data_IF_623732343822
#
_entry.id   IF_623732343822
#
_cell.length_a   1.000
_cell.length_b   1.000
_cell.length_c   1.000
_cell.angle_alpha   90.00
_cell.angle_beta   90.00
_cell.angle_gamma   90.00
#
_symmetry.space_group_name_H-M   'P 1'
#
loop_
_entity.id
_entity.type
_entity.pdbx_description
1 polymer ?
#
# COMPACT_ATOMS: atom_id res chain seq x y z
N UNK A 1 42.87 -12.34 30.64
CA UNK A 1 41.95 -13.19 29.92
C UNK A 1 40.44 -12.02 30.29
N UNK A 2 40.04 -11.06 30.50
CA UNK A 2 38.88 -10.05 30.95
C UNK A 2 39.22 -9.33 29.77
N UNK A 3 40.01 -9.01 28.71
CA UNK A 3 39.66 -8.16 27.87
C UNK A 3 39.21 -8.89 26.39
N UNK A 4 39.63 -10.26 26.14
CA UNK A 4 39.21 -11.18 25.20
C UNK A 4 37.29 -11.38 24.91
N UNK A 5 36.98 -11.75 26.22
CA UNK A 5 35.85 -11.50 26.80
C UNK A 5 35.44 -10.39 26.27
N UNK A 6 35.18 -9.09 26.14
CA UNK A 6 34.67 -8.06 25.65
C UNK A 6 34.33 -7.85 24.58
N UNK A 7 35.93 -8.12 24.04
CA UNK A 7 35.78 -8.36 22.67
C UNK A 7 34.50 -9.39 22.15
N UNK A 8 34.67 -10.54 22.71
CA UNK A 8 33.23 -11.38 21.86
C UNK A 8 31.99 -11.04 22.17
N UNK A 9 32.01 -10.15 23.34
CA UNK A 9 30.52 -9.79 23.39
C UNK A 9 30.22 -8.42 22.25
N UNK A 10 31.33 -7.45 21.94
CA UNK A 10 31.31 -6.40 20.94
C UNK A 10 30.85 -6.82 19.58
N UNK A 11 31.75 -8.06 19.10
CA UNK A 11 31.23 -8.57 17.81
C UNK A 11 30.38 -9.09 17.93
N UNK A 12 29.29 -10.11 18.98
CA UNK A 12 28.53 -10.88 18.78
C UNK A 12 27.00 -9.93 18.42
N UNK A 13 27.47 -8.62 19.64
CA UNK A 13 26.42 -7.45 19.38
C UNK A 13 26.20 -6.92 18.41
N UNK A 14 27.19 -6.80 17.79
CA UNK A 14 27.33 -6.21 16.45
C UNK A 14 26.43 -7.24 15.18
N UNK A 15 27.22 -8.57 15.17
CA UNK A 15 26.52 -9.25 14.25
C UNK A 15 24.37 -9.93 14.54
N UNK A 16 24.84 -9.75 15.82
CA UNK A 16 23.15 -10.17 16.03
C UNK A 16 22.54 -8.52 15.52
N UNK A 17 22.75 -7.43 15.85
CA UNK A 17 22.50 -5.91 15.01
C UNK A 17 22.39 -5.92 13.83
N UNK A 18 23.49 -6.43 13.19
CA UNK A 18 23.38 -6.05 11.56
C UNK A 18 22.65 -7.79 10.98
N UNK A 19 22.46 -8.67 11.78
CA UNK A 19 21.31 -9.69 10.92
C UNK A 19 19.93 -9.11 11.24
N UNK A 20 19.55 -8.64 12.59
CA UNK A 20 18.31 -7.66 12.62
C UNK A 20 18.32 -6.50 12.00
N UNK A 21 18.80 -5.43 11.51
CA UNK A 21 18.93 -5.00 10.54
C UNK A 21 18.66 -5.32 9.36
N UNK A 22 19.40 -6.32 8.96
CA UNK A 22 19.47 -7.23 7.25
C UNK A 22 18.20 -7.85 7.09
N UNK A 23 17.67 -8.60 8.15
CA UNK A 23 16.19 -9.10 8.38
C UNK A 23 15.40 -8.30 8.48
N UNK A 24 15.03 -6.78 9.16
CA UNK A 24 14.34 -5.59 9.11
C UNK A 24 13.75 -5.27 8.19
N UNK A 25 15.57 -4.53 7.48
CA UNK A 25 15.48 -4.30 6.02
C UNK A 25 14.90 -4.96 4.78
N UNK A 26 14.57 -6.25 4.96
CA UNK A 26 13.97 -6.98 4.41
C UNK A 26 12.79 -7.25 4.20
N UNK A 27 12.11 -6.29 5.26
CA UNK A 27 10.71 -6.65 5.81
C UNK A 27 9.90 -4.78 5.09
N UNK A 28 11.44 -4.01 4.96
CA UNK A 28 10.71 -2.74 4.28
C UNK A 28 10.74 -2.99 2.89
N UNK A 29 10.24 -4.35 2.18
CA UNK A 29 9.85 -4.57 0.93
C UNK A 29 9.12 -3.38 0.87
N UNK A 30 9.29 -2.24 0.46
CA UNK A 30 8.43 -1.81 -0.71
C UNK A 30 8.04 -2.73 -1.71
N UNK A 31 6.88 -2.85 -1.70
CA UNK A 31 6.44 -3.69 -2.76
C UNK A 31 7.11 -3.30 -4.24
N UNK A 32 7.65 -3.69 -4.78
CA UNK A 32 8.35 -3.67 -6.24
C UNK A 32 6.69 -3.90 -6.58
N UNK A 33 6.09 -2.36 -7.80
CA UNK A 33 5.04 -2.77 -8.09
C UNK A 33 4.77 -3.44 -9.08
N UNK A 34 4.96 -5.35 -9.00
CA UNK A 34 4.80 -5.96 -9.64
C UNK A 34 3.51 -6.12 -10.42
N UNK A 35 3.60 -5.00 -11.33
CA UNK A 35 1.69 -5.04 -11.97
C UNK A 35 1.34 -3.42 -11.74
N UNK A 36 1.23 -2.97 -12.77
CA UNK A 36 0.12 -1.62 -12.80
C UNK A 36 -1.54 -2.46 -12.04
N UNK A 37 -1.27 -2.34 -11.30
CA UNK A 37 -2.67 -1.84 -10.24
C UNK A 37 -3.79 -1.67 -11.22
N UNK A 38 -4.77 -2.35 -10.66
CA UNK A 38 -6.18 -1.75 -12.28
C UNK A 38 -6.25 -0.30 -11.29
N UNK A 39 -6.68 0.45 -12.87
CA UNK A 39 -7.37 1.55 -12.59
C UNK A 39 -8.79 1.15 -12.84
N UNK A 40 -9.54 1.67 -12.12
CA UNK A 40 -10.87 1.65 -12.13
C UNK A 40 -11.93 2.74 -12.18
N UNK A 41 -13.09 2.74 -13.19
CA UNK A 41 -13.56 3.91 -13.07
C UNK A 41 -15.04 4.05 -12.63
N UNK A 42 -15.80 4.68 -12.30
CA UNK A 42 -17.49 4.53 -11.86
C UNK A 42 -17.70 2.91 -12.42
N UNK A 43 -18.49 2.60 -11.39
CA UNK A 43 -19.08 1.34 -11.61
C UNK A 43 -19.27 0.05 -10.64
N UNK A 44 -19.44 -1.11 -10.64
CA UNK A 44 -19.78 -2.06 -9.70
C UNK A 44 -18.34 -3.16 -10.04
N UNK A 45 -17.76 -3.12 -9.21
CA UNK A 45 -16.63 -5.00 -8.98
C UNK A 45 -16.70 -5.92 -8.55
N UNK A 46 -16.38 -7.10 -8.91
CA UNK A 46 -16.59 -8.47 -7.74
C UNK A 46 -15.54 -8.72 -7.75
N UNK A 47 -14.27 -9.01 -6.99
CA UNK A 47 -13.20 -10.07 -6.92
C UNK A 47 -13.85 -11.61 -7.16
N UNK A 48 -12.91 -11.55 -8.32
CA UNK A 48 -13.07 -12.88 -8.97
C UNK A 48 -14.03 -13.05 -10.43
N UNK A 49 -14.52 -12.17 -10.71
CA UNK A 49 -15.31 -11.44 -11.82
C UNK A 49 -14.69 -10.52 -12.73
N UNK A 50 -15.02 -9.24 -12.10
CA UNK A 50 -14.19 -7.87 -13.05
C UNK A 50 -13.53 -7.14 -12.42
N UNK A 51 -13.01 -7.24 -10.93
CA UNK A 51 -11.89 -7.11 -9.98
C UNK A 51 -11.06 -7.97 -10.22
N UNK A 52 -9.85 -7.54 -10.79
CA UNK A 52 -8.44 -8.67 -10.60
C UNK A 52 -7.24 -8.09 -9.68
N UNK A 53 -8.03 -8.30 -8.79
CA UNK A 53 -6.98 -8.35 -7.21
C UNK A 53 -6.42 -9.83 -6.98
N UNK A 54 -5.17 -9.67 -6.49
CA UNK A 54 -4.87 -10.99 -5.21
C UNK A 54 -5.86 -10.64 -3.78
N UNK A 55 -5.93 -11.72 -3.27
CA UNK A 55 -6.46 -11.38 -2.08
C UNK A 55 -5.41 -10.85 -0.93
N UNK A 56 -5.65 -9.45 0.13
CA UNK A 56 -4.80 -8.98 0.90
C UNK A 56 -5.09 -7.27 0.95
N UNK A 57 -4.81 -6.75 1.72
CA UNK A 57 -4.96 -5.89 2.33
C UNK A 57 -4.33 -4.37 1.41
N UNK A 58 -5.33 -3.84 0.81
CA UNK A 58 -4.85 -2.41 -0.04
C UNK A 58 -5.46 -1.04 0.13
N UNK A 59 -4.34 -0.34 0.05
CA UNK A 59 -4.53 1.21 0.04
C UNK A 59 -5.40 1.35 -0.95
N UNK A 60 -6.76 2.33 -0.82
CA UNK A 60 -7.44 3.12 -2.09
C UNK A 60 -6.87 4.26 -1.76
N UNK A 61 -7.03 5.02 -3.58
CA UNK A 61 -6.94 6.35 -3.65
C UNK A 61 -7.52 6.31 -4.90
N UNK A 62 -8.07 8.16 -5.31
CA UNK A 62 -8.43 8.64 -6.23
C UNK A 62 -7.47 8.92 -6.50
N UNK A 63 -7.22 8.16 -7.85
CA UNK A 63 -6.12 9.07 -9.02
C UNK A 63 -6.59 10.20 -9.88
N UNK A 64 -7.52 10.16 -10.12
CA UNK A 64 -8.26 11.62 -11.00
C UNK A 64 -9.65 11.97 -10.25
N UNK A 65 -10.23 13.08 -9.98
CA UNK A 65 -10.98 13.44 -9.78
C UNK A 65 -11.73 13.05 -8.20
N UNK A 66 -12.98 13.52 -8.13
CA UNK A 66 -13.51 13.22 -7.00
C UNK A 66 -14.90 12.18 -6.95
N UNK A 67 -14.84 11.31 -5.48
CA UNK A 67 -16.36 10.13 -6.01
C UNK A 67 -16.14 9.58 -4.43
N UNK A 68 -16.68 8.80 -4.20
CA UNK A 68 -17.26 7.93 -3.16
C UNK A 68 -17.01 6.33 -3.65
N UNK A 69 -16.17 5.39 -2.75
CA UNK A 69 -15.94 4.10 -3.09
C UNK A 69 -16.67 3.41 -1.62
N UNK A 70 -17.78 2.34 -2.22
CA UNK A 70 -18.37 1.75 -1.28
C UNK A 70 -18.13 0.70 -1.26
N UNK A 71 -17.28 -0.15 0.23
CA UNK A 71 -16.99 -1.33 0.08
C UNK A 71 -17.69 -1.52 1.30
N UNK A 72 -18.79 -3.22 1.26
CA UNK A 72 -18.83 -3.61 2.16
C UNK A 72 -20.33 -2.76 2.77
N UNK A 73 -20.39 -2.23 3.83
CA UNK A 73 -21.22 -1.47 4.46
C UNK A 73 -20.47 0.16 5.00
N UNK A 74 -19.33 0.00 4.35
CA UNK A 74 -18.62 1.72 4.36
C UNK A 74 -18.54 2.35 3.22
N UNK A 75 -18.72 3.68 3.34
CA UNK A 75 -18.56 4.54 2.25
C UNK A 75 -17.22 5.37 2.23
N UNK A 76 -16.17 5.42 1.38
CA UNK A 76 -14.72 6.59 1.77
C UNK A 76 -15.20 7.74 0.83
N UNK A 77 -15.00 8.52 0.98
CA UNK A 77 -15.03 9.81 0.13
C UNK A 77 -13.23 10.10 0.00
N UNK A 78 -12.99 9.84 -1.38
CA UNK A 78 -11.99 10.21 -1.86
C UNK A 78 -11.71 11.70 -2.58
N UNK A 79 -10.84 11.76 -2.94
CA UNK A 79 -10.33 12.98 -3.99
C UNK A 79 -9.17 12.80 -4.39
N UNK A 80 -8.60 13.42 -5.86
CA UNK A 80 -7.05 13.16 -6.07
C UNK A 80 -6.15 14.52 -5.60
N UNK A 81 -6.17 14.58 -4.51
CA UNK A 81 -5.47 15.51 -3.58
C UNK A 81 -4.47 15.29 -3.09
N UNK A 82 -4.60 13.93 -2.59
CA UNK A 82 -3.24 12.90 -2.04
C UNK A 82 -2.87 12.64 -2.93
N UNK A 83 -3.04 11.87 -4.07
CA UNK A 83 -2.63 11.68 -5.05
C UNK A 83 -1.57 12.63 -6.21
N UNK A 84 -1.74 13.98 -6.30
CA UNK A 84 -1.08 15.18 -6.21
C UNK A 84 -0.31 15.41 -5.21
N UNK A 85 -0.46 15.50 -4.02
CA UNK A 85 0.51 15.79 -3.16
C UNK A 85 1.37 14.74 -3.29
N UNK A 86 1.07 13.09 -3.14
CA UNK A 86 2.32 12.45 -3.37
C UNK A 86 2.65 12.50 -4.54
N UNK A 87 2.70 12.96 -5.37
CA UNK A 87 3.82 13.04 -6.63
C UNK A 87 4.51 14.43 -6.88
N UNK A 88 4.32 14.92 -5.72
CA UNK A 88 5.04 15.92 -5.75
C UNK A 88 6.34 15.54 -4.92
N UNK A 89 6.51 14.28 -4.10
CA UNK A 89 7.50 13.45 -3.16
C UNK A 89 8.39 12.89 -4.24
N UNK A 90 9.60 12.34 -3.76
CA UNK A 90 10.34 11.54 -4.49
C UNK A 90 9.61 10.10 -5.14
N UNK A 91 10.29 9.26 -6.24
CA UNK A 91 9.70 8.24 -6.52
C UNK A 91 10.01 7.25 -5.45
N UNK A 92 10.78 7.26 -4.86
CA UNK A 92 11.13 6.40 -3.67
C UNK A 92 9.72 6.63 -2.49
N UNK A 93 9.38 7.54 -2.03
CA UNK A 93 8.14 7.89 -0.96
C UNK A 93 6.73 7.91 -1.67
N UNK A 94 6.57 8.48 -2.52
CA UNK A 94 5.06 8.68 -3.28
C UNK A 94 4.34 7.39 -2.58
N UNK A 95 4.79 6.20 -3.06
CA UNK A 95 3.72 4.90 -2.66
C UNK A 95 3.75 4.82 -1.59
N UNK A 96 4.72 4.81 -0.30
CA UNK A 96 4.66 4.64 1.20
C UNK A 96 3.68 5.82 1.36
N UNK A 97 3.85 7.32 1.08
CA UNK A 97 2.75 8.50 1.85
C UNK A 97 1.68 7.72 1.14
N UNK A 98 1.09 7.47 -0.13
CA UNK A 98 -0.43 6.72 -0.64
C UNK A 98 -0.48 6.00 0.36
N UNK A 99 0.26 4.86 0.96
CA UNK A 99 -0.09 3.52 1.79
C UNK A 99 -0.96 4.01 2.64
N UNK A 100 0.25 4.94 3.53
CA UNK A 100 -0.33 4.81 4.57
C UNK A 100 -1.15 6.70 4.94
N UNK A 101 -1.42 7.12 3.89
CA UNK A 101 -2.72 8.11 4.34
C UNK A 101 -3.78 7.75 3.63
N UNK A 102 -3.91 6.80 2.71
CA UNK A 102 -4.87 6.22 2.25
C UNK A 102 -5.78 5.03 3.17
N UNK A 103 -7.26 5.36 2.94
CA UNK A 103 -8.23 4.12 3.60
C UNK A 103 -7.86 2.82 2.78
N UNK A 104 -7.54 1.69 3.99
CA UNK A 104 -7.60 0.45 3.89
C UNK A 104 -8.61 -0.32 3.40
N UNK A 105 -8.40 -1.07 2.71
CA UNK A 105 -9.39 -1.98 2.71
C UNK A 105 -8.93 -3.57 2.45
N UNK A 106 -9.63 -4.76 2.83
CA UNK A 106 -9.19 -6.45 2.50
C UNK A 106 -10.14 -6.93 1.43
N UNK A 107 -9.26 -6.74 0.50
CA UNK A 107 -9.58 -7.49 -0.72
C UNK A 107 -9.83 -9.03 -0.75
N UNK A 108 -10.84 -9.80 -0.49
CA UNK A 108 -11.21 -11.04 -0.45
C UNK A 108 -11.91 -11.37 -1.71
N UNK A 109 -12.24 -13.27 -1.77
CA UNK A 109 -13.02 -13.76 -2.56
C UNK A 109 -14.23 -13.08 -2.42
N UNK A 110 -14.75 -12.82 -3.51
CA UNK A 110 -16.77 -12.62 -3.40
C UNK A 110 -16.53 -11.12 -2.76
N UNK A 111 -15.80 -9.71 -2.56
CA UNK A 111 -15.32 -8.70 -2.08
C UNK A 111 -15.95 -7.76 -3.75
N UNK A 112 -16.94 -6.93 -2.73
CA UNK A 112 -17.76 -6.09 -3.99
C UNK A 112 -17.33 -4.54 -3.63
N UNK A 113 -17.10 -3.79 -4.72
CA UNK A 113 -16.63 -2.73 -4.55
C UNK A 113 -17.68 -1.60 -5.18
N UNK A 114 -18.02 -0.31 -4.97
CA UNK A 114 -18.62 -0.06 -6.08
C UNK A 114 -18.04 1.43 -5.89
N UNK A 115 -17.69 2.26 -6.98
CA UNK A 115 -17.75 3.25 -7.77
C UNK A 115 -18.45 4.61 -7.87
N UNK A 116 -18.84 5.75 -7.09
CA UNK A 116 -19.71 6.62 -7.52
C UNK A 116 -18.91 8.29 -7.59
N UNK A 117 -19.09 8.75 -8.65
CA UNK A 117 -18.82 10.07 -8.63
C UNK A 117 -18.89 10.95 -10.17
N UNK A 118 -17.28 11.49 -10.32
CA UNK A 118 -17.50 12.45 -11.05
C UNK A 118 -17.26 11.15 -12.79
N UNK A 119 -17.56 12.04 -13.64
CA UNK A 119 -17.24 11.20 -15.33
C UNK A 119 -16.23 10.68 -15.35
N UNK A 120 -14.54 11.25 -14.81
CA UNK A 120 -13.52 10.83 -15.25
C UNK A 120 -12.82 10.49 -13.81
N UNK A 121 -13.55 10.06 -12.62
CA UNK A 121 -13.50 9.51 -11.21
C UNK A 121 -12.55 8.21 -11.53
N UNK A 122 -11.29 8.43 -11.27
CA UNK A 122 -10.57 7.28 -11.46
C UNK A 122 -9.95 6.46 -9.60
N UNK A 123 -10.28 5.75 -9.50
CA UNK A 123 -9.68 4.78 -8.20
C UNK A 123 -8.31 3.74 -8.87
N UNK A 124 -7.13 3.93 -7.74
CA UNK A 124 -6.41 3.12 -8.22
C UNK A 124 -5.86 2.42 -6.31
N UNK A 125 -5.26 1.01 -6.62
CA UNK A 125 -4.91 0.71 -5.47
C UNK A 125 -3.19 0.84 -5.42
N UNK A 126 -2.83 0.51 -4.03
CA UNK A 126 -1.42 0.02 -3.58
C UNK A 126 -1.51 -0.97 -2.53
N UNK A 127 -0.73 -1.90 -2.82
CA UNK A 127 -0.23 -2.76 -1.54
C UNK A 127 0.88 -3.27 -1.19
N UNK A 128 1.46 -3.03 0.29
CA UNK A 128 2.70 -2.87 0.66
C UNK A 128 3.59 -3.95 0.20
#
# INVERSE_FOLDING_TARGET
MKKVFFITIIVFSAIVISLYVVNHMNEIRFGAADGELPILNVGTYEQGDNLNLKTGTYAIYAQVGKGEVCYEDRTYKLNDSLYTEAKKQPKSTQNAVIYEESPKIAIVKGSQLTLKGDKDFMVSFIKR
#
